data_IF_087729198286
#
_entry.id   IF_087729198286
#
_cell.length_a   1.000
_cell.length_b   1.000
_cell.length_c   1.000
_cell.angle_alpha   90.00
_cell.angle_beta   90.00
_cell.angle_gamma   90.00
#
_symmetry.space_group_name_H-M   'P 1'
#
loop_
_entity.id
_entity.type
_entity.pdbx_description
1 polymer ?
#
# COMPACT_ATOMS: atom_id res chain seq x y z
N UNK A 1 23.87 15.48 25.53
CA UNK A 1 23.65 15.82 24.09
C UNK A 1 22.26 15.19 23.76
N UNK A 2 22.12 16.33 22.88
CA UNK A 2 20.13 16.45 22.81
C UNK A 2 19.92 15.16 21.48
N UNK A 3 18.87 14.67 21.17
CA UNK A 3 18.78 13.99 20.19
C UNK A 3 18.81 14.49 18.96
N UNK A 4 20.06 14.54 17.79
CA UNK A 4 19.66 15.35 16.93
C UNK A 4 18.49 15.93 16.33
N UNK A 5 18.44 16.91 15.88
CA UNK A 5 17.56 17.94 15.83
C UNK A 5 16.60 16.46 14.67
N UNK A 6 16.63 16.47 13.51
CA UNK A 6 16.54 15.13 12.79
C UNK A 6 15.41 13.98 13.36
N UNK A 7 16.22 13.17 14.30
CA UNK A 7 15.53 11.71 15.21
C UNK A 7 14.23 12.78 16.36
N UNK A 8 13.96 13.63 16.72
CA UNK A 8 12.80 14.49 17.54
C UNK A 8 12.04 14.90 16.52
N UNK A 9 12.64 15.33 15.27
CA UNK A 9 11.86 15.68 14.34
C UNK A 9 10.53 15.08 13.42
N UNK A 10 11.28 13.42 13.08
CA UNK A 10 10.48 11.94 12.77
C UNK A 10 9.45 11.29 14.07
N UNK A 11 9.74 11.76 15.20
CA UNK A 11 8.71 11.43 16.32
C UNK A 11 7.96 12.11 16.31
N UNK A 12 8.24 13.70 16.56
CA UNK A 12 7.04 14.20 16.64
C UNK A 12 5.97 14.51 15.23
N UNK A 13 6.36 14.04 13.68
CA UNK A 13 6.04 14.02 12.54
C UNK A 13 5.33 12.81 12.05
N UNK A 14 5.72 11.40 13.04
CA UNK A 14 4.91 10.33 13.06
C UNK A 14 3.52 10.52 13.50
N UNK A 15 3.96 10.98 14.91
CA UNK A 15 2.55 11.36 16.21
C UNK A 15 1.59 12.30 15.30
N UNK A 16 1.82 13.63 14.83
CA UNK A 16 1.38 14.93 13.85
C UNK A 16 0.88 13.48 13.00
N UNK A 17 1.28 12.90 12.02
CA UNK A 17 0.60 12.11 10.97
C UNK A 17 -0.15 11.31 11.76
N UNK A 18 -0.34 10.68 12.54
CA UNK A 18 -1.36 9.63 13.24
C UNK A 18 -2.11 10.53 13.96
N UNK A 19 -2.10 11.70 14.50
CA UNK A 19 -3.08 12.54 15.06
C UNK A 19 -4.18 13.04 13.94
N UNK A 20 -3.20 13.06 12.40
CA UNK A 20 -4.10 14.26 11.14
C UNK A 20 -4.70 12.98 10.20
N UNK A 21 -4.20 11.62 10.70
CA UNK A 21 -4.78 10.73 9.58
C UNK A 21 -5.95 10.31 9.48
N UNK A 22 -6.66 10.85 8.19
CA UNK A 22 -8.36 10.29 8.28
C UNK A 22 -8.90 9.18 7.47
N UNK A 23 -9.11 8.18 7.75
CA UNK A 23 -9.55 6.98 7.26
C UNK A 23 -10.04 7.08 5.83
N UNK A 24 -9.85 6.31 5.30
CA UNK A 24 -10.76 6.44 3.61
C UNK A 24 -12.05 5.98 4.48
N UNK A 25 -13.05 6.68 3.71
CA UNK A 25 -14.24 6.64 3.60
C UNK A 25 -14.81 5.74 3.06
N UNK A 26 -14.15 5.44 1.82
CA UNK A 26 -14.84 4.27 0.28
C UNK A 26 -13.30 3.90 -0.24
N UNK A 27 -12.94 2.37 -0.42
CA UNK A 27 -11.95 1.87 -0.89
C UNK A 27 -12.43 1.41 -2.45
N UNK A 28 -11.54 1.60 -3.45
CA UNK A 28 -11.80 0.77 -4.92
C UNK A 28 -12.34 -1.10 -4.72
N UNK A 29 -13.50 -1.27 -5.43
CA UNK A 29 -13.68 -3.15 -5.62
C UNK A 29 -12.33 -3.65 -6.10
N UNK A 30 -12.47 -5.14 -5.80
CA UNK A 30 -11.34 -5.81 -6.19
C UNK A 30 -12.28 -6.32 -7.33
N UNK A 31 -11.84 -7.72 -8.48
CA UNK A 31 -12.45 -8.37 -9.14
C UNK A 31 -13.12 -9.37 -8.13
N UNK A 32 -12.80 -9.88 -7.21
CA UNK A 32 -13.57 -10.87 -6.86
C UNK A 32 -15.12 -9.93 -5.86
N UNK A 33 -15.11 -8.96 -5.49
CA UNK A 33 -16.09 -8.09 -4.94
C UNK A 33 -16.97 -7.62 -6.28
N UNK A 34 -16.22 -7.30 -7.23
CA UNK A 34 -17.28 -7.42 -8.74
C UNK A 34 -18.23 -8.86 -9.16
N UNK A 35 -17.10 -9.86 -8.86
CA UNK A 35 -18.04 -10.93 -8.76
C UNK A 35 -19.32 -11.35 -8.06
N UNK A 36 -18.45 -11.00 -7.07
CA UNK A 36 -19.72 -11.06 -6.00
C UNK A 36 -21.15 -10.27 -6.25
N UNK A 37 -20.80 -9.12 -6.53
CA UNK A 37 -22.03 -8.30 -6.94
C UNK A 37 -22.58 -8.10 -8.23
N UNK A 38 -22.10 -9.37 -9.22
CA UNK A 38 -22.88 -9.93 -10.27
C UNK A 38 -23.60 -11.52 -10.27
N UNK A 39 -23.06 -11.76 -9.06
CA UNK A 39 -23.43 -13.29 -8.95
C UNK A 39 -24.59 -13.08 -7.82
N UNK A 40 -24.71 -11.88 -7.24
CA UNK A 40 -26.06 -11.08 -6.54
C UNK A 40 -26.97 -10.62 -7.34
N UNK A 41 -26.55 -10.11 -8.16
CA UNK A 41 -27.42 -9.25 -9.25
C UNK A 41 -28.04 -10.31 -9.98
N UNK A 42 -27.65 -11.33 -10.50
CA UNK A 42 -27.78 -12.90 -10.92
C UNK A 42 -28.99 -13.42 -10.53
N UNK A 43 -28.65 -13.96 -9.40
CA UNK A 43 -29.63 -14.27 -8.54
C UNK A 43 -31.03 -13.84 -8.31
N UNK A 44 -30.56 -12.33 -8.24
CA UNK A 44 -31.84 -11.34 -7.97
C UNK A 44 -32.88 -11.42 -9.12
N UNK A 45 -32.10 -10.97 -10.45
CA UNK A 45 -32.91 -10.92 -11.72
C UNK A 45 -33.96 -11.96 -12.00
N UNK A 46 -32.88 -13.70 -11.75
CA UNK A 46 -33.53 -15.05 -11.85
C UNK A 46 -34.76 -14.90 -11.10
N UNK A 47 -34.81 -14.74 -10.08
CA UNK A 47 -35.98 -14.92 -8.24
C UNK A 47 -37.10 -13.87 -9.32
N UNK A 48 -36.50 -12.74 -9.97
CA UNK A 48 -37.40 -11.79 -10.21
C UNK A 48 -38.23 -13.03 -11.75
N UNK A 49 -37.46 -13.68 -12.93
CA UNK A 49 -37.95 -14.26 -13.87
C UNK A 49 -39.03 -15.17 -13.29
N UNK A 50 -38.66 -16.33 -12.18
CA UNK A 50 -39.70 -17.50 -11.31
C UNK A 50 -40.40 -17.09 -10.79
N UNK A 51 -40.34 -16.10 -9.98
CA UNK A 51 -41.59 -15.04 -9.03
C UNK A 51 -42.64 -14.31 -9.96
N UNK A 52 -41.82 -13.22 -10.73
CA UNK A 52 -42.96 -11.91 -10.90
C UNK A 52 -43.62 -12.61 -12.84
N UNK A 53 -42.23 -12.78 -13.66
CA UNK A 53 -43.06 -13.39 -14.49
C UNK A 53 -43.93 -14.69 -15.00
N UNK A 54 -43.11 -15.08 -14.60
CA UNK A 54 -44.58 -16.51 -14.47
C UNK A 54 -45.80 -16.09 -13.99
N UNK A 55 -46.13 -15.09 -12.99
CA UNK A 55 -47.89 -14.45 -12.27
C UNK A 55 -48.14 -13.74 -13.63
N UNK A 56 -46.90 -12.73 -14.98
CA UNK A 56 -47.37 -12.44 -15.73
C UNK A 56 -47.90 -13.41 -16.85
N UNK A 57 -47.03 -14.31 -16.99
CA UNK A 57 -47.09 -15.68 -18.25
C UNK A 57 -48.64 -16.22 -18.18
N UNK A 58 -48.92 -16.81 -16.73
CA UNK A 58 -50.16 -17.22 -16.26
C UNK A 58 -51.20 -15.99 -16.73
N UNK A 59 -50.98 -14.82 -15.98
CA UNK A 59 -51.97 -13.88 -16.47
C UNK A 59 -52.20 -13.98 -18.24
N UNK A 60 -51.88 -13.82 -19.08
CA UNK A 60 -51.64 -13.18 -20.26
C UNK A 60 -51.97 -15.00 -21.44
N UNK A 61 -51.49 -15.64 -20.62
CA UNK A 61 -52.23 -17.65 -21.01
C UNK A 61 -53.80 -17.62 -20.95
N UNK A 62 -54.37 -17.08 -19.66
CA UNK A 62 -55.68 -17.50 -19.59
C UNK A 62 -56.47 -16.63 -19.83
N UNK A 63 -56.05 -14.98 -20.83
CA UNK A 63 -56.98 -14.50 -21.54
C UNK A 63 -57.47 -14.80 -22.65
N UNK A 64 -58.81 -14.42 -22.83
CA UNK A 64 -59.85 -15.37 -23.50
C UNK A 64 -59.42 -15.26 -25.59
N UNK A 65 -58.26 -14.47 -25.34
CA UNK A 65 -57.75 -14.58 -26.67
C UNK A 65 -56.42 -14.96 -26.98
N UNK A 66 -55.85 -15.81 -25.82
CA UNK A 66 -54.03 -16.20 -26.00
C UNK A 66 -54.37 -17.56 -26.79
N UNK A 67 -55.59 -18.11 -26.99
CA UNK A 67 -55.46 -19.69 -27.34
C UNK A 67 -54.53 -19.60 -28.70
N UNK A 68 -54.12 -18.77 -29.50
CA UNK A 68 -53.66 -19.43 -30.90
C UNK A 68 -51.94 -19.12 -30.31
N UNK A 69 -51.58 -18.82 -29.48
CA UNK A 69 -50.63 -18.30 -28.66
C UNK A 69 -50.24 -19.22 -27.62
N UNK A 70 -50.83 -20.18 -27.49
CA UNK A 70 -50.74 -20.97 -26.46
C UNK A 70 -49.60 -22.20 -26.18
N UNK A 71 -49.58 -22.72 -28.33
CA UNK A 71 -48.87 -23.81 -27.93
C UNK A 71 -47.84 -23.59 -30.12
N UNK A 72 -46.95 -24.01 -30.15
CA UNK A 72 -46.41 -23.73 -31.20
C UNK A 72 -47.60 -23.96 -32.51
N UNK A 73 -47.25 -23.06 -33.53
CA UNK A 73 -48.36 -23.41 -34.80
C UNK A 73 -48.18 -24.52 -35.36
N UNK A 74 -49.05 -25.47 -35.85
CA UNK A 74 -48.86 -26.30 -36.39
C UNK A 74 -48.45 -25.93 -37.90
N UNK A 75 -47.35 -26.50 -38.05
CA UNK A 75 -46.54 -26.56 -39.70
C UNK A 75 -47.38 -27.31 -41.09
N UNK A 76 -47.64 -28.20 -40.26
CA UNK A 76 -48.45 -29.34 -40.92
C UNK A 76 -49.81 -28.35 -41.91
N UNK A 77 -50.48 -27.56 -40.88
CA UNK A 77 -51.30 -26.64 -41.19
C UNK A 77 -51.26 -25.24 -42.07
N UNK A 78 -50.15 -24.83 -41.86
CA UNK A 78 -49.30 -23.85 -42.00
C UNK A 78 -48.25 -23.47 -42.58
N UNK A 79 -47.46 -24.24 -44.12
CA UNK A 79 -46.98 -25.20 -44.49
C UNK A 79 -45.86 -23.84 -44.87
N UNK A 80 -46.05 -23.00 -45.12
CA UNK A 80 -45.54 -21.44 -45.32
C UNK A 80 -44.70 -20.86 -44.19
N UNK A 81 -45.50 -20.80 -42.94
CA UNK A 81 -44.83 -19.97 -41.86
C UNK A 81 -43.32 -20.75 -41.72
N UNK A 82 -42.95 -21.45 -41.72
CA UNK A 82 -41.51 -21.05 -41.56
C UNK A 82 -40.52 -20.31 -42.20
N UNK A 83 -41.29 -20.54 -43.49
CA UNK A 83 -40.58 -19.70 -44.24
C UNK A 83 -40.91 -17.91 -44.17
N UNK A 84 -41.61 -17.40 -43.61
CA UNK A 84 -41.85 -16.07 -43.11
C UNK A 84 -41.76 -15.97 -41.96
N UNK A 85 -41.31 -16.62 -41.25
CA UNK A 85 -41.28 -16.89 -39.40
C UNK A 85 -39.57 -17.16 -39.13
N UNK A 86 -38.82 -16.50 -39.07
CA UNK A 86 -37.68 -17.12 -39.16
C UNK A 86 -37.18 -17.78 -37.14
N UNK A 87 -37.91 -17.16 -36.09
CA UNK A 87 -37.81 -17.70 -34.89
C UNK A 87 -39.30 -17.82 -33.89
N UNK A 88 -39.75 -19.00 -34.74
CA UNK A 88 -41.12 -19.46 -34.21
C UNK A 88 -40.65 -19.07 -32.21
N UNK A 89 -42.04 -19.09 -31.80
CA UNK A 89 -42.15 -18.67 -30.49
C UNK A 89 -43.30 -18.80 -29.76
N UNK A 90 -44.19 -19.66 -28.27
CA UNK A 90 -45.19 -19.22 -28.32
C UNK A 90 -45.24 -19.12 -26.41
N UNK A 91 -46.38 -19.23 -25.86
CA UNK A 91 -45.92 -19.08 -24.31
C UNK A 91 -45.94 -20.61 -23.37
N UNK A 92 -45.97 -21.83 -24.47
CA UNK A 92 -45.76 -22.98 -23.84
C UNK A 92 -44.03 -23.46 -23.79
N UNK A 93 -43.77 -22.76 -24.67
CA UNK A 93 -42.12 -22.63 -25.14
C UNK A 93 -41.53 -21.94 -24.31
N UNK A 94 -42.05 -20.80 -23.95
CA UNK A 94 -41.49 -19.66 -22.74
C UNK A 94 -41.80 -20.30 -21.71
N UNK A 95 -42.88 -20.98 -21.47
CA UNK A 95 -42.86 -21.31 -20.00
C UNK A 95 -41.70 -22.71 -19.61
N UNK A 96 -41.69 -23.71 -20.47
CA UNK A 96 -40.58 -24.70 -20.36
C UNK A 96 -39.57 -24.06 -20.20
N UNK A 97 -38.95 -22.70 -21.52
CA UNK A 97 -37.67 -22.76 -20.79
C UNK A 97 -37.39 -21.96 -19.50
N UNK A 98 -38.80 -20.83 -19.28
CA UNK A 98 -38.51 -20.25 -17.76
C UNK A 98 -38.53 -21.54 -16.39
N UNK A 99 -39.54 -22.46 -16.81
CA UNK A 99 -39.19 -23.68 -16.08
C UNK A 99 -38.08 -23.97 -15.42
N UNK A 100 -37.42 -24.38 -16.78
CA UNK A 100 -35.55 -25.07 -16.82
C UNK A 100 -34.59 -23.82 -16.60
N UNK A 101 -34.68 -22.74 -15.73
CA UNK A 101 -34.05 -21.62 -15.40
C UNK A 101 -33.08 -21.34 -16.40
N UNK A 102 -33.99 -21.01 -17.65
CA UNK A 102 -33.38 -20.38 -19.08
C UNK A 102 -33.10 -19.34 -18.90
N UNK A 103 -33.99 -18.49 -18.89
CA UNK A 103 -33.80 -17.21 -18.62
C UNK A 103 -33.68 -16.48 -17.25
N UNK A 104 -32.31 -15.89 -17.71
CA UNK A 104 -31.31 -15.38 -16.78
C UNK A 104 -31.64 -13.70 -16.43
N UNK A 105 -32.28 -13.25 -17.12
CA UNK A 105 -32.58 -11.33 -16.90
C UNK A 105 -34.35 -11.67 -17.20
N UNK A 106 -35.34 -10.98 -16.56
CA UNK A 106 -36.58 -10.81 -17.14
C UNK A 106 -36.82 -10.12 -18.38
N UNK A 107 -35.84 -9.33 -19.03
CA UNK A 107 -35.67 -8.68 -20.29
C UNK A 107 -35.32 -9.89 -21.29
N UNK A 108 -34.70 -10.90 -21.14
CA UNK A 108 -34.51 -12.07 -21.71
C UNK A 108 -36.27 -12.48 -22.11
N UNK A 109 -36.90 -12.89 -21.30
CA UNK A 109 -37.98 -13.45 -20.95
C UNK A 109 -39.22 -12.66 -21.74
N UNK A 110 -38.83 -11.43 -21.38
CA UNK A 110 -39.66 -10.35 -22.44
C UNK A 110 -39.41 -10.20 -23.90
N UNK A 111 -38.47 -10.26 -24.76
CA UNK A 111 -38.00 -10.47 -25.58
C UNK A 111 -38.63 -11.73 -26.25
N UNK A 112 -39.16 -12.86 -25.80
CA UNK A 112 -39.50 -13.74 -26.37
C UNK A 112 -41.67 -13.60 -26.28
N UNK A 113 -41.54 -12.99 -25.25
CA UNK A 113 -43.36 -12.55 -24.86
C UNK A 113 -43.36 -11.71 -26.33
N UNK A 114 -42.33 -10.18 -26.92
CA UNK A 114 -42.84 -9.68 -27.53
C UNK A 114 -42.69 -10.28 -28.86
N UNK A 115 -41.64 -11.68 -29.19
CA UNK A 115 -41.30 -12.28 -30.15
C UNK A 115 -42.66 -13.13 -30.78
N UNK A 116 -43.90 -13.67 -29.98
CA UNK A 116 -44.88 -14.35 -30.03
C UNK A 116 -45.38 -13.45 -30.91
N UNK A 117 -46.21 -11.97 -30.09
CA UNK A 117 -46.38 -10.83 -30.91
C UNK A 117 -46.42 -10.35 -32.51
N UNK A 118 -44.66 -10.12 -32.49
CA UNK A 118 -44.52 -9.78 -33.92
C UNK A 118 -44.08 -11.18 -34.87
N UNK A 119 -44.10 -12.08 -34.57
CA UNK A 119 -44.11 -13.13 -35.27
C UNK A 119 -45.71 -12.97 -36.29
N UNK A 120 -46.82 -13.36 -35.00
CA UNK A 120 -48.26 -13.36 -35.35
C UNK A 120 -48.60 -11.80 -36.05
N UNK A 121 -47.87 -10.69 -35.96
CA UNK A 121 -48.59 -9.92 -36.83
C UNK A 121 -48.01 -9.86 -37.96
N UNK A 122 -46.69 -10.30 -38.13
CA UNK A 122 -45.76 -10.19 -39.46
C UNK A 122 -46.39 -11.28 -40.30
N UNK A 123 -47.01 -12.48 -39.23
CA UNK A 123 -47.78 -13.68 -40.71
C UNK A 123 -49.15 -13.09 -41.10
N UNK A 124 -49.99 -12.45 -39.69
CA UNK A 124 -51.39 -12.42 -40.30
C UNK A 124 -51.21 -10.84 -40.50
N UNK A 125 -52.30 -10.47 -42.04
CA UNK A 125 -52.61 -9.70 -42.24
C UNK A 125 -53.27 -8.25 -41.93
N UNK A 126 -52.82 -7.68 -41.30
CA UNK A 126 -53.66 -5.92 -40.42
C UNK A 126 -54.99 -6.63 -40.75
N UNK A 127 -55.69 -6.36 -39.35
CA UNK A 127 -57.46 -6.83 -39.48
C UNK A 127 -57.79 -7.84 -39.57
N UNK A 128 -56.72 -9.08 -39.58
CA UNK A 128 -57.55 -10.39 -39.30
C UNK A 128 -57.77 -10.67 -37.88
N UNK A 129 -58.76 -11.21 -37.83
CA UNK A 129 -58.40 -11.76 -36.27
C UNK A 129 -57.55 -12.25 -35.63
N UNK A 130 -56.48 -13.00 -35.80
CA UNK A 130 -55.60 -13.42 -35.20
C UNK A 130 -54.10 -12.25 -34.84
N UNK A 131 -54.24 -11.14 -35.93
CA UNK A 131 -53.49 -9.90 -35.91
C UNK A 131 -54.40 -9.16 -34.60
N UNK A 132 -55.69 -9.23 -34.90
CA UNK A 132 -55.85 -7.83 -33.93
C UNK A 132 -55.80 -8.53 -32.40
N UNK A 133 -56.03 -10.00 -32.29
CA UNK A 133 -56.05 -10.71 -31.32
C UNK A 133 -54.06 -10.27 -30.27
N UNK A 134 -53.01 -10.44 -31.59
CA UNK A 134 -51.55 -10.24 -30.97
C UNK A 134 -51.97 -8.77 -30.44
N UNK A 135 -52.10 -7.77 -30.90
CA UNK A 135 -51.99 -6.18 -31.01
C UNK A 135 -52.54 -5.96 -29.04
N UNK A 136 -54.22 -6.72 -29.13
CA UNK A 136 -54.78 -6.40 -28.13
C UNK A 136 -53.82 -7.10 -26.37
N UNK A 137 -53.39 -8.51 -27.11
CA UNK A 137 -53.00 -9.64 -26.17
C UNK A 137 -51.02 -8.91 -25.37
N UNK A 138 -50.38 -7.80 -26.51
CA UNK A 138 -49.31 -6.84 -26.50
C UNK A 138 -49.56 -6.28 -25.71
N UNK A 139 -50.84 -4.96 -25.87
CA UNK A 139 -51.08 -4.16 -25.18
C UNK A 139 -51.68 -4.32 -23.56
N UNK A 140 -52.32 -5.84 -23.52
CA UNK A 140 -52.64 -6.41 -21.48
C UNK A 140 -51.18 -6.58 -21.20
N UNK A 141 -50.22 -7.43 -21.82
CA UNK A 141 -48.71 -7.83 -21.83
C UNK A 141 -48.31 -6.88 -20.96
N UNK A 142 -47.68 -5.56 -21.88
CA UNK A 142 -47.38 -4.34 -21.36
C UNK A 142 -47.86 -3.60 -20.46
N UNK A 143 -49.31 -3.47 -20.00
CA UNK A 143 -49.46 -2.84 -18.78
C UNK A 143 -49.13 -3.61 -17.81
N UNK A 144 -49.61 -5.41 -17.73
CA UNK A 144 -48.38 -6.40 -16.67
C UNK A 144 -47.14 -6.08 -16.44
N UNK A 145 -46.32 -6.14 -17.73
CA UNK A 145 -45.18 -5.86 -17.31
C UNK A 145 -44.33 -4.62 -16.58
N UNK A 146 -45.51 -3.64 -17.29
CA UNK A 146 -45.13 -2.31 -16.10
C UNK A 146 -45.40 -1.94 -14.90
N UNK A 147 -46.55 -3.00 -14.26
CA UNK A 147 -47.21 -3.27 -13.05
C UNK A 147 -46.25 -3.94 -12.15
N UNK A 148 -45.83 -5.11 -12.71
CA UNK A 148 -45.15 -6.46 -12.02
C UNK A 148 -43.85 -6.66 -11.90
N UNK A 149 -43.78 -6.11 -13.52
CA UNK A 149 -41.95 -6.30 -13.41
C UNK A 149 -41.11 -5.36 -13.49
N UNK A 150 -41.64 -4.28 -14.08
CA UNK A 150 -40.18 -2.77 -14.34
C UNK A 150 -40.16 -2.38 -12.50
N UNK A 151 -41.43 -2.34 -11.65
CA UNK A 151 -40.95 -1.61 -10.29
C UNK A 151 -39.67 -2.88 -10.00
N UNK A 152 -39.59 -4.32 -10.24
CA UNK A 152 -38.88 -5.24 -9.54
C UNK A 152 -37.50 -5.08 -10.02
N UNK A 153 -37.17 -4.77 -11.63
CA UNK A 153 -35.96 -4.02 -11.74
C UNK A 153 -35.45 -3.07 -11.48
N UNK A 154 -36.68 -2.18 -11.35
CA UNK A 154 -36.19 -0.95 -10.45
C UNK A 154 -35.69 -0.90 -8.76
N UNK A 155 -36.07 -2.17 -8.38
CA UNK A 155 -35.77 -2.53 -6.71
C UNK A 155 -34.15 -3.05 -6.77
N UNK A 156 -34.18 -4.11 -7.77
CA UNK A 156 -33.29 -4.62 -7.97
C UNK A 156 -31.89 -4.03 -7.98
N UNK A 157 -31.68 -3.12 -9.24
CA UNK A 157 -30.62 -2.01 -10.09
C UNK A 157 -30.67 -1.45 -8.37
N UNK A 158 -31.53 -0.51 -7.55
CA UNK A 158 -31.36 0.20 -6.38
C UNK A 158 -30.66 -0.76 -5.22
N UNK A 159 -30.67 -2.17 -5.09
CA UNK A 159 -30.28 -3.18 -4.12
C UNK A 159 -29.02 -3.47 -4.96
N UNK A 160 -28.36 -3.56 -5.86
CA UNK A 160 -26.77 -3.59 -6.49
C UNK A 160 -26.14 -2.53 -6.26
N UNK A 161 -26.58 -1.10 -6.51
CA UNK A 161 -26.17 0.29 -6.02
C UNK A 161 -25.76 0.09 -4.33
N UNK A 162 -27.03 -0.35 -3.56
CA UNK A 162 -26.84 -0.59 -1.95
C UNK A 162 -25.59 -1.65 -1.77
N UNK A 163 -25.60 -2.68 -2.24
CA UNK A 163 -24.68 -3.44 -2.01
C UNK A 163 -23.23 -2.74 -2.86
N UNK A 164 -23.32 -2.44 -3.72
CA UNK A 164 -22.05 -1.79 -4.23
C UNK A 164 -21.34 -0.95 -3.19
N UNK A 165 -22.15 -0.01 -2.44
CA UNK A 165 -21.91 0.54 -1.62
C UNK A 165 -21.21 0.56 -0.02
N UNK A 166 -21.93 -0.77 0.25
CA UNK A 166 -21.49 -1.65 1.64
C UNK A 166 -20.29 -2.09 1.41
N UNK A 167 -19.80 -2.72 -0.16
CA UNK A 167 -18.91 -3.71 -0.06
C UNK A 167 -17.75 -2.25 -0.22
N UNK A 168 -17.65 -1.75 -1.07
CA UNK A 168 -16.89 -0.05 -1.30
C UNK A 168 -16.01 0.08 0.25
N UNK A 169 -17.56 -0.15 1.62
CA UNK A 169 -17.05 1.08 2.72
C UNK A 169 -16.70 -0.33 3.45
N UNK A 170 -16.86 -1.23 3.46
CA UNK A 170 -16.37 -2.54 4.02
C UNK A 170 -14.62 -2.57 3.67
N UNK A 171 -14.40 -2.52 2.32
CA UNK A 171 -13.07 -2.44 2.10
C UNK A 171 -12.26 -1.30 2.14
N UNK A 172 -12.96 -0.45 2.07
CA UNK A 172 -12.25 1.37 3.15
C UNK A 172 -11.78 0.34 4.57
N UNK A 173 -12.51 -0.49 5.27
CA UNK A 173 -12.30 -0.27 6.58
C UNK A 173 -11.18 -1.62 6.69
N UNK A 174 -11.21 -2.33 5.90
CA UNK A 174 -9.61 -3.03 6.02
C UNK A 174 -8.60 -2.49 5.52
N UNK A 175 -8.70 -1.69 4.36
CA UNK A 175 -7.60 -0.73 4.22
C UNK A 175 -7.16 -0.39 5.45
N UNK A 176 -7.97 0.83 5.75
CA UNK A 176 -7.69 1.54 7.22
C UNK A 176 -7.11 0.66 8.17
N UNK A 177 -7.78 -0.43 8.31
CA UNK A 177 -7.01 -1.49 9.67
C UNK A 177 -5.90 -1.50 9.41
N UNK A 178 -5.28 -2.13 7.98
CA UNK A 178 -4.32 -2.50 7.86
C UNK A 178 -3.10 -0.95 7.41
N UNK A 179 -3.71 0.16 7.26
CA UNK A 179 -2.74 1.18 7.45
C UNK A 179 -2.70 1.47 9.06
N UNK A 180 -3.65 1.52 9.84
CA UNK A 180 -3.45 1.78 10.98
C UNK A 180 -2.30 0.54 11.61
N UNK A 181 -2.21 -0.62 11.16
CA UNK A 181 -1.45 -2.14 11.61
C UNK A 181 0.09 -1.37 11.52
N UNK A 182 0.40 -1.12 10.12
CA UNK A 182 1.90 -0.83 9.68
C UNK A 182 2.25 0.64 10.28
N UNK A 183 1.53 1.38 10.53
CA UNK A 183 1.48 2.79 11.64
C UNK A 183 2.07 1.78 13.12
N UNK A 184 1.29 1.00 13.40
CA UNK A 184 1.50 1.05 15.06
C UNK A 184 2.58 0.27 15.14
N UNK A 185 3.13 -0.67 14.09
CA UNK A 185 4.54 -0.91 13.65
C UNK A 185 5.67 -0.14 13.70
N UNK A 186 5.35 1.01 13.16
CA UNK A 186 6.50 1.91 12.81
C UNK A 186 6.81 2.85 14.14
N UNK A 187 5.68 3.19 14.70
CA UNK A 187 5.53 3.41 15.68
C UNK A 187 6.08 2.83 16.72
N UNK A 188 6.35 1.62 17.22
CA UNK A 188 6.94 0.76 18.10
C UNK A 188 8.47 0.71 17.68
N UNK A 189 9.24 0.69 15.83
CA UNK A 189 10.36 0.32 15.59
C UNK A 189 11.16 1.79 16.10
N UNK A 190 9.74 2.99 15.93
CA UNK A 190 11.04 4.45 15.96
C UNK A 190 10.80 4.20 17.79
N UNK A 191 10.37 3.87 18.56
CA UNK A 191 10.48 3.58 20.05
C UNK A 191 11.59 2.99 20.66
N UNK A 192 11.46 1.76 20.23
CA UNK A 192 13.02 0.72 20.04
C UNK A 192 14.37 1.55 19.50
N UNK A 193 14.31 2.27 18.62
CA UNK A 193 15.23 2.86 18.55
C UNK A 193 15.84 4.22 19.46
N UNK A 194 14.42 5.09 20.05
CA UNK A 194 14.62 5.96 20.62
C UNK A 194 15.43 5.07 22.14
N UNK A 195 14.58 4.01 22.45
CA UNK A 195 15.40 3.59 23.86
C UNK A 195 16.87 2.72 23.65
N UNK A 196 17.15 2.34 22.44
CA UNK A 196 18.61 1.79 22.11
C UNK A 196 19.59 3.16 22.27
N UNK A 197 19.17 4.29 21.64
CA UNK A 197 19.86 5.77 21.56
C UNK A 197 19.96 6.18 22.76
N UNK A 198 18.92 5.64 24.07
CA UNK A 198 19.06 5.97 25.05
C UNK A 198 20.22 5.55 26.12
N UNK A 199 20.04 3.82 25.49
CA UNK A 199 21.00 2.78 26.68
C UNK A 199 22.79 2.92 25.81
N UNK A 200 22.62 3.31 24.74
CA UNK A 200 24.00 3.79 23.86
C UNK A 200 24.88 4.55 25.00
N UNK A 201 23.81 6.15 25.02
CA UNK A 201 24.38 7.29 25.59
C UNK A 201 25.05 7.21 27.08
N UNK A 202 23.98 5.85 27.82
CA UNK A 202 24.02 5.16 29.12
C UNK A 202 25.70 5.30 29.11
N UNK A 203 25.29 3.67 28.81
CA UNK A 203 26.94 2.96 28.30
C UNK A 203 27.59 3.56 28.17
N UNK A 204 27.67 4.95 27.01
CA UNK A 204 28.81 5.47 26.53
C UNK A 204 29.48 6.51 28.33
N UNK A 205 28.33 6.67 29.07
CA UNK A 205 28.76 7.86 29.64
C UNK A 205 29.41 7.05 31.17
N UNK A 206 28.97 5.56 31.83
CA UNK A 206 29.76 5.12 32.36
C UNK A 206 31.23 4.36 31.71
N UNK A 207 30.87 4.45 30.29
CA UNK A 207 32.47 3.63 30.29
C UNK A 207 33.40 4.82 29.94
N UNK A 208 32.70 5.98 30.16
CA UNK A 208 33.72 7.52 30.00
C UNK A 208 34.02 7.38 31.59
N UNK A 209 32.76 7.39 32.79
CA UNK A 209 33.43 7.59 34.10
C UNK A 209 34.35 6.42 34.46
N UNK A 210 34.46 4.92 34.28
CA UNK A 210 35.22 3.92 34.60
C UNK A 210 36.80 4.57 33.98
N UNK A 211 36.87 5.40 32.66
CA UNK A 211 38.23 5.50 32.19
C UNK A 211 38.75 6.46 33.46
N UNK A 212 40.22 6.37 33.98
CA UNK A 212 40.97 7.14 34.73
C UNK A 212 41.30 8.36 33.71
N UNK A 213 41.00 9.42 33.69
CA UNK A 213 41.35 10.63 32.93
C UNK A 213 43.09 10.93 32.78
N UNK A 214 43.23 11.37 31.75
CA UNK A 214 44.68 11.66 31.13
C UNK A 214 45.63 12.70 32.14
N UNK A 215 46.51 12.49 32.64
CA UNK A 215 47.28 13.54 33.09
C UNK A 215 47.86 14.56 32.24
N UNK A 216 47.58 15.50 32.74
CA UNK A 216 48.49 16.82 32.04
C UNK A 216 49.76 16.44 31.47
N UNK A 217 50.59 15.98 32.13
CA UNK A 217 51.71 15.29 31.39
C UNK A 217 51.26 13.96 29.68
N UNK A 218 51.16 13.04 30.49
CA UNK A 218 50.08 12.25 29.39
C UNK A 218 49.31 13.03 28.30
N UNK A 219 48.74 14.19 28.40
CA UNK A 219 47.76 14.53 27.23
C UNK A 219 49.17 15.69 26.04
N UNK A 220 49.91 15.99 26.60
CA UNK A 220 51.21 16.65 26.28
C UNK A 220 52.17 15.85 25.34
N UNK A 221 52.11 14.59 26.06
CA UNK A 221 53.02 13.35 25.24
C UNK A 221 52.53 12.82 24.13
N UNK A 222 51.00 12.88 24.58
CA UNK A 222 49.81 12.28 23.23
C UNK A 222 49.79 13.36 21.85
N UNK A 223 49.67 14.53 22.87
CA UNK A 223 49.77 15.89 21.41
C UNK A 223 51.13 15.95 20.49
N UNK A 224 52.13 15.66 21.36
CA UNK A 224 53.62 15.59 20.57
C UNK A 224 53.90 14.52 19.68
N UNK A 225 53.46 13.55 20.20
CA UNK A 225 53.44 11.90 19.57
C UNK A 225 52.26 12.04 18.07
N UNK A 226 51.30 12.79 18.19
CA UNK A 226 50.13 12.91 16.93
C UNK A 226 50.79 14.49 16.33
N UNK A 227 51.56 14.95 16.51
CA UNK A 227 52.51 15.92 15.84
C UNK A 227 53.31 15.34 14.52
N UNK A 228 53.97 14.14 15.61
CA UNK A 228 55.22 13.57 14.61
C UNK A 228 54.82 12.56 13.91
N UNK A 229 53.61 11.92 13.74
CA UNK A 229 52.65 11.11 12.60
C UNK A 229 52.56 11.81 10.94
N UNK A 230 52.70 10.93 10.32
CA UNK A 230 52.72 10.95 8.47
C UNK A 230 51.26 11.64 8.75
N UNK A 231 51.33 12.48 7.36
CA UNK A 231 49.83 12.96 6.91
C UNK A 231 49.04 12.04 6.83
N UNK A 232 48.95 10.82 6.33
CA UNK A 232 47.87 10.14 6.17
C UNK A 232 47.29 9.30 7.78
N UNK A 233 48.24 9.01 8.45
CA UNK A 233 47.43 8.60 9.80
C UNK A 233 47.02 9.69 10.65
N UNK A 234 47.71 11.43 10.41
CA UNK A 234 47.21 12.32 10.94
C UNK A 234 45.39 12.48 10.26
N UNK A 235 44.97 11.77 8.60
CA UNK A 235 44.25 12.55 8.44
C UNK A 235 42.69 10.74 8.73
N UNK A 236 43.12 9.81 9.47
CA UNK A 236 42.79 9.02 10.34
C UNK A 236 42.47 9.46 11.55
N UNK A 237 43.49 9.85 12.47
CA UNK A 237 43.34 10.58 13.29
C UNK A 237 41.46 11.92 13.34
N UNK A 238 42.10 12.61 12.66
CA UNK A 238 40.90 13.63 12.70
C UNK A 238 39.70 13.23 12.14
N UNK A 239 39.62 11.97 11.23
CA UNK A 239 38.09 11.14 11.34
C UNK A 239 37.65 10.72 12.23
N UNK A 240 38.32 9.87 13.23
CA UNK A 240 38.20 9.22 13.60
C UNK A 240 38.16 10.04 15.23
N UNK A 241 37.93 11.62 15.46
CA UNK A 241 37.81 12.52 15.90
C UNK A 241 36.62 12.76 15.79
N UNK A 242 36.57 13.34 14.42
CA UNK A 242 35.55 13.87 14.18
C UNK A 242 34.30 13.31 13.93
N UNK A 243 33.92 11.77 13.43
CA UNK A 243 33.17 10.50 13.67
C UNK A 243 32.74 10.89 15.29
N UNK A 244 33.04 10.97 16.03
CA UNK A 244 32.72 10.85 17.24
C UNK A 244 32.10 12.33 18.37
N UNK A 245 33.28 13.20 18.05
CA UNK A 245 33.02 14.61 18.17
C UNK A 245 32.88 15.41 16.59
N UNK A 246 31.44 15.53 16.16
CA UNK A 246 31.18 16.50 14.71
C UNK A 246 31.22 17.90 15.65
N UNK A 247 32.25 18.64 14.93
CA UNK A 247 32.63 20.09 15.24
C UNK A 247 31.18 20.83 15.14
N UNK A 248 30.99 21.03 16.37
CA UNK A 248 29.47 22.03 16.38
C UNK A 248 29.59 23.36 15.76
N UNK A 249 28.86 22.94 14.56
CA UNK A 249 28.69 24.01 13.66
C UNK A 249 28.14 25.65 14.19
N UNK A 250 29.11 26.30 14.33
CA UNK A 250 28.89 27.57 14.99
C UNK A 250 29.28 28.56 13.23
N UNK A 251 27.90 28.57 13.02
CA UNK A 251 28.35 29.42 11.62
C UNK A 251 28.92 30.87 12.34
N UNK A 252 30.03 30.70 11.39
CA UNK A 252 31.00 32.03 11.59
C UNK A 252 30.68 32.71 10.18
N UNK A 253 29.68 33.41 9.77
CA UNK A 253 29.85 33.94 8.28
C UNK A 253 31.10 34.59 7.87
N UNK A 254 31.55 33.96 6.95
CA UNK A 254 32.94 34.86 6.27
C UNK A 254 32.13 35.94 5.44
N UNK A 255 32.13 37.02 5.72
CA UNK A 255 31.70 37.80 4.38
C UNK A 255 32.29 37.61 3.14
N UNK A 256 31.96 38.25 2.10
CA UNK A 256 32.50 38.40 1.00
C UNK A 256 33.36 39.25 0.70
N UNK A 257 34.50 38.64 0.41
CA UNK A 257 35.81 39.65 -0.23
C UNK A 257 37.19 39.33 -1.10
N UNK A 258 37.23 39.77 -2.50
CA UNK A 258 38.33 40.41 -3.44
C UNK A 258 38.83 39.28 -3.54
N UNK A 259 38.44 39.26 -5.24
CA UNK A 259 39.78 38.44 -6.02
C UNK A 259 41.19 38.69 -6.19
N UNK A 260 41.53 37.42 -6.14
CA UNK A 260 43.35 37.28 -6.68
C UNK A 260 43.88 36.26 -6.57
N UNK A 261 43.90 36.25 -8.36
CA UNK A 261 45.16 34.83 -8.44
C UNK A 261 46.62 35.04 -7.81
N UNK A 262 47.17 34.26 -7.41
CA UNK A 262 48.53 34.08 -6.46
C UNK A 262 48.99 32.94 -6.03
N UNK A 263 49.73 31.96 -7.00
CA UNK A 263 50.48 30.96 -6.83
C UNK A 263 50.76 31.03 -5.23
N UNK A 264 50.83 30.21 -3.85
CA UNK A 264 51.32 30.64 -2.98
C UNK A 264 50.58 28.90 -2.12
N UNK A 265 51.95 28.17 -1.48
CA UNK A 265 52.35 27.00 -1.01
C UNK A 265 50.84 26.68 0.15
N UNK A 266 50.42 25.40 -0.02
CA UNK A 266 48.87 24.97 0.56
C UNK A 266 49.65 25.23 1.81
N UNK A 267 49.29 26.01 2.76
CA UNK A 267 49.93 25.64 3.98
C UNK A 267 49.38 24.43 4.63
N UNK A 268 50.42 23.48 5.43
CA UNK A 268 49.84 22.43 6.07
C UNK A 268 49.41 22.92 6.77
N UNK A 269 48.29 22.67 7.34
CA UNK A 269 47.52 22.69 8.46
C UNK A 269 47.58 21.84 9.46
N UNK A 270 49.12 22.50 10.56
CA UNK A 270 48.93 21.99 11.72
C UNK A 270 47.71 21.18 12.38
N UNK A 271 47.34 20.32 12.40
CA UNK A 271 45.92 19.49 13.00
C UNK A 271 46.48 19.98 14.09
N UNK A 272 45.76 20.94 14.87
CA UNK A 272 46.23 21.57 16.42
C UNK A 272 44.72 20.83 17.35
N UNK A 273 44.82 19.68 17.54
CA UNK A 273 43.87 19.21 18.31
C UNK A 273 43.34 19.54 19.92
N UNK A 274 42.79 20.69 20.17
CA UNK A 274 42.76 20.30 21.98
C UNK A 274 41.80 19.08 22.49
N UNK A 275 42.70 18.78 23.17
CA UNK A 275 42.68 17.73 24.34
C UNK A 275 42.02 17.70 25.28
N UNK A 276 42.05 19.10 25.84
CA UNK A 276 40.84 19.49 26.62
C UNK A 276 39.23 19.11 27.13
N UNK A 277 39.17 19.28 25.38
CA UNK A 277 37.72 19.29 25.71
C UNK A 277 37.34 17.75 25.21
N UNK A 278 38.12 17.17 25.18
CA UNK A 278 37.31 15.33 24.97
C UNK A 278 37.14 14.55 25.98
N UNK A 279 36.12 13.96 26.41
CA UNK A 279 36.14 13.20 27.89
C UNK A 279 37.23 12.06 28.21
N UNK A 280 37.54 11.46 28.88
CA UNK A 280 38.20 10.50 29.21
C UNK A 280 38.40 9.37 28.42
N UNK A 281 37.07 8.82 27.92
CA UNK A 281 37.05 7.63 27.27
C UNK A 281 37.49 7.82 26.04
N UNK A 282 37.05 8.75 25.09
CA UNK A 282 37.79 9.70 23.76
C UNK A 282 38.81 9.37 24.17
N UNK A 283 39.42 10.04 24.72
CA UNK A 283 41.46 10.38 25.25
C UNK A 283 42.01 9.27 25.29
N UNK A 284 41.30 8.30 26.08
CA UNK A 284 41.98 6.99 25.89
C UNK A 284 42.15 6.06 24.76
N UNK A 285 41.00 6.41 23.87
CA UNK A 285 41.08 5.79 22.94
C UNK A 285 41.50 6.09 21.52
N UNK A 286 41.88 7.63 21.10
CA UNK A 286 42.71 8.27 20.90
C UNK A 286 44.17 8.11 21.47
N UNK A 287 44.48 7.92 22.81
CA UNK A 287 45.96 6.82 22.89
C UNK A 287 46.28 5.63 22.34
N UNK A 288 44.94 5.21 22.68
CA UNK A 288 45.11 3.67 21.81
C UNK A 288 45.41 3.38 20.32
N UNK A 289 45.11 3.99 19.75
CA UNK A 289 45.03 4.57 18.26
C UNK A 289 46.01 5.12 17.75
N UNK A 290 46.53 6.08 18.62
CA UNK A 290 47.83 6.68 18.19
C UNK A 290 48.85 5.40 18.40
N UNK A 291 49.27 4.81 19.67
CA UNK A 291 49.94 3.70 20.09
C UNK A 291 50.18 2.63 19.07
N UNK A 292 48.65 2.57 18.25
CA UNK A 292 48.79 1.70 17.29
C UNK A 292 49.28 2.02 15.61
N UNK A 293 49.09 3.24 15.76
CA UNK A 293 50.11 4.00 14.79
C UNK A 293 51.25 4.09 14.54
N UNK A 294 52.18 4.03 15.89
CA UNK A 294 53.83 4.05 16.02
C UNK A 294 53.84 3.13 16.21
N UNK A 295 53.28 2.03 16.95
CA UNK A 295 53.81 0.48 16.10
C UNK A 295 53.54 0.13 14.83
N UNK A 296 52.89 0.57 14.10
CA UNK A 296 52.61 -0.19 12.63
C UNK A 296 53.86 0.65 11.91
N UNK A 297 54.40 2.04 12.17
CA UNK A 297 55.65 2.78 11.65
C UNK A 297 56.81 2.18 12.26
N UNK A 298 57.17 1.54 13.19
CA UNK A 298 57.72 0.91 13.79
C UNK A 298 58.34 -0.13 13.17
N UNK A 299 57.39 -1.12 13.17
CA UNK A 299 57.33 -2.36 12.68
C UNK A 299 57.86 -2.00 10.37
N UNK A 300 57.18 -1.24 10.01
CA UNK A 300 57.21 -1.06 8.78
C UNK A 300 58.86 -0.24 8.93
N UNK A 301 59.57 0.47 9.68
CA UNK A 301 60.86 0.71 9.15
C UNK A 301 61.92 -0.34 10.36
N UNK A 302 61.31 -1.48 10.93
CA UNK A 302 62.23 -2.78 11.41
C UNK A 302 62.03 -3.91 10.09
N UNK A 303 61.27 -3.93 9.33
CA UNK A 303 61.13 -4.57 8.40
C UNK A 303 62.22 -4.12 7.18
N UNK A 304 62.20 -2.24 6.65
CA UNK A 304 62.95 -2.14 5.44
C UNK A 304 64.28 -2.25 6.11
N UNK A 305 64.52 -2.29 7.30
CA UNK A 305 66.07 -2.71 8.00
C UNK A 305 66.49 -4.47 7.93
N UNK A 306 65.62 -5.43 7.67
CA UNK A 306 65.64 -6.71 7.92
C UNK A 306 65.56 -7.04 9.12
N UNK A 307 64.79 -6.54 10.22
CA UNK A 307 64.34 -7.03 11.53
C UNK A 307 63.58 -7.64 11.72
N UNK A 308 63.35 -9.17 13.11
CA UNK A 308 62.00 -9.48 13.04
C UNK A 308 61.17 -8.57 13.88
N UNK A 309 59.59 -8.46 13.23
CA UNK A 309 59.05 -7.19 14.23
C UNK A 309 58.65 -7.82 15.96
N UNK A 310 58.74 -6.85 16.63
CA UNK A 310 58.20 -7.35 17.90
C UNK A 310 56.80 -7.23 17.94
N UNK A 311 56.18 -8.02 19.20
CA UNK A 311 54.82 -8.19 18.96
C UNK A 311 53.83 -7.02 19.61
N UNK A 312 52.97 -6.36 18.87
CA UNK A 312 52.13 -5.24 19.09
C UNK A 312 51.62 -5.19 20.26
N UNK A 313 51.46 -3.90 20.93
CA UNK A 313 50.96 -4.24 22.70
C UNK A 313 49.54 -4.08 22.60
N UNK A 314 49.38 -5.03 23.87
CA UNK A 314 47.91 -5.76 24.22
C UNK A 314 47.05 -4.64 24.10
N UNK A 315 46.22 -4.39 23.57
CA UNK A 315 45.01 -3.49 24.08
C UNK A 315 44.66 -3.51 25.85
N UNK A 316 44.78 -2.70 26.44
CA UNK A 316 44.66 -2.79 27.74
C UNK A 316 43.43 -2.25 27.98
N UNK A 317 42.63 -3.14 28.37
CA UNK A 317 40.73 -2.41 28.50
C UNK A 317 41.11 -2.51 29.93
N UNK A 318 40.03 -1.34 30.41
CA UNK A 318 40.27 -1.04 31.84
C UNK A 318 40.00 -2.53 32.32
N UNK A 319 40.42 -2.93 33.33
CA UNK A 319 40.70 -3.79 33.83
C UNK A 319 39.70 -3.51 35.25
N UNK A 320 38.65 -3.77 35.47
CA UNK A 320 37.49 -3.32 36.59
C UNK A 320 38.06 -3.73 37.98
N UNK A 321 38.34 -2.50 39.01
CA UNK A 321 38.73 -2.34 40.05
C UNK A 321 37.65 -3.98 40.59
N UNK A 322 38.74 -4.90 41.26
CA UNK A 322 37.79 -5.99 41.62
C UNK A 322 36.63 -5.18 43.09
N UNK A 323 35.38 -5.25 43.01
CA UNK A 323 34.87 -5.24 44.12
C UNK A 323 34.90 -5.70 45.25
N UNK A 324 35.74 -4.53 46.65
CA UNK A 324 35.62 -5.15 47.70
C UNK A 324 34.08 -5.21 48.07
#
# INVERSE_FOLDING_TARGET
MTLTFGGRVQARQLIAWKQSFQPLAVAELTDEDRRILEVNQRARLAEVVQKHCSAVLKAITQHKWAFPFNTPVDTARFPDYPRVIATPMDFSTIRVRQDSGFYRDPKEWWADIMLVFSNAKRYNAPGSDCHLMAQTLQEVSEEKYEKLIAPRLAEEAAATLRDEVVLKKRRAEVVNAAISEAMDAQCAILFNLMALHAAIREAKALASSLCEPLTLEEKQALAATIQGLPTSQLESIVAFVASRHPPSVSQSEAQPGGGGSGGGAVPSRKVQLNLGRYDPLLLRQLQHLVSTCTAAQQQQAAQAQGLQPGPLPPLRLPQGKPRA
#
